data_IF_985797442284
#
_entry.id   IF_985797442284
#
_cell.length_a   1.000
_cell.length_b   1.000
_cell.length_c   1.000
_cell.angle_alpha   90.00
_cell.angle_beta   90.00
_cell.angle_gamma   90.00
#
_symmetry.space_group_name_H-M   'P 1'
#
loop_
_entity.id
_entity.type
_entity.pdbx_description
1 polymer ?
#
# COMPACT_ATOMS: atom_id res chain seq x y z
N UNK A 1 -23.21 -10.74 -24.43
CA UNK A 1 -22.24 -10.20 -24.61
C UNK A 1 -20.90 -10.24 -23.29
N UNK A 2 -20.37 -11.76 -23.26
CA UNK A 2 -20.07 -12.26 -22.20
C UNK A 2 -18.30 -11.75 -22.16
N UNK A 3 -17.85 -11.27 -21.33
CA UNK A 3 -16.89 -10.48 -20.54
C UNK A 3 -15.92 -11.21 -20.64
N UNK A 4 -15.11 -11.44 -21.73
CA UNK A 4 -14.08 -12.67 -21.40
C UNK A 4 -12.77 -12.67 -19.91
N UNK A 5 -13.68 -13.59 -18.99
CA UNK A 5 -12.99 -14.25 -17.78
C UNK A 5 -11.85 -13.83 -17.56
N UNK A 6 -10.93 -14.52 -19.14
CA UNK A 6 -9.45 -14.06 -18.70
C UNK A 6 -9.25 -12.71 -18.76
N UNK A 7 -9.63 -11.44 -19.66
CA UNK A 7 -9.41 -10.01 -19.54
C UNK A 7 -9.96 -9.58 -18.48
N UNK A 8 -10.61 -9.98 -17.65
CA UNK A 8 -11.44 -9.67 -16.17
C UNK A 8 -9.90 -9.77 -15.31
N UNK A 9 -9.74 -11.18 -15.06
CA UNK A 9 -8.41 -11.68 -14.49
C UNK A 9 -7.25 -10.65 -14.59
N UNK A 10 -6.92 -10.12 -16.00
CA UNK A 10 -5.60 -9.92 -16.34
C UNK A 10 -5.79 -7.92 -15.53
N UNK A 11 -6.90 -7.56 -15.74
CA UNK A 11 -7.27 -6.37 -15.45
C UNK A 11 -7.18 -6.38 -13.83
N UNK A 12 -7.44 -7.17 -13.26
CA UNK A 12 -7.51 -7.25 -12.02
C UNK A 12 -6.62 -8.08 -10.74
N UNK A 13 -5.41 -7.97 -11.69
CA UNK A 13 -3.77 -8.03 -11.51
C UNK A 13 -2.89 -7.14 -11.88
N UNK A 14 -3.45 -6.39 -12.64
CA UNK A 14 -2.82 -5.07 -12.98
C UNK A 14 -3.66 -4.39 -12.23
N UNK A 15 -4.53 -4.30 -11.72
CA UNK A 15 -5.33 -3.49 -10.42
C UNK A 15 -4.55 -4.05 -8.73
N UNK A 16 -4.34 -4.85 -8.78
CA UNK A 16 -3.82 -5.01 -7.48
C UNK A 16 -2.14 -4.90 -7.99
N UNK A 17 -1.52 -4.90 -8.71
CA UNK A 17 0.03 -4.67 -8.76
C UNK A 17 0.22 -3.29 -8.76
N UNK A 18 -0.98 -2.16 -9.50
CA UNK A 18 -0.55 -1.11 -9.33
C UNK A 18 -0.76 -0.73 -7.83
N UNK A 19 -1.93 -1.39 -7.26
CA UNK A 19 -2.56 -0.70 -5.99
C UNK A 19 -0.91 -0.98 -4.69
N UNK A 20 -0.38 -2.17 -4.93
CA UNK A 20 1.03 -2.42 -4.40
C UNK A 20 1.84 -1.59 -4.32
N UNK A 21 2.42 -1.14 -5.81
CA UNK A 21 3.42 0.20 -6.12
C UNK A 21 3.03 0.86 -5.26
N UNK A 22 1.69 1.78 -5.36
CA UNK A 22 1.34 2.55 -4.63
C UNK A 22 1.36 2.77 -3.35
N UNK A 23 0.97 1.92 -2.82
CA UNK A 23 1.40 1.51 -1.36
C UNK A 23 2.63 1.46 -0.96
N UNK A 24 3.59 1.17 -1.74
CA UNK A 24 5.10 1.05 -1.46
C UNK A 24 5.70 2.30 -1.74
N UNK A 25 4.87 3.41 -2.87
CA UNK A 25 5.60 4.28 -2.93
C UNK A 25 5.03 4.94 -1.49
N UNK A 26 3.69 5.42 -1.23
CA UNK A 26 2.79 6.14 -0.41
C UNK A 26 3.77 5.36 1.10
N UNK A 27 4.25 4.51 1.31
CA UNK A 27 5.12 4.21 2.74
C UNK A 27 6.39 5.04 2.91
N UNK A 28 7.24 4.31 1.57
CA UNK A 28 8.44 5.78 1.50
C UNK A 28 8.58 6.66 1.84
N UNK A 29 7.48 7.48 0.96
CA UNK A 29 7.48 8.78 1.46
C UNK A 29 7.01 9.32 2.02
N UNK A 30 5.97 8.66 3.58
CA UNK A 30 5.65 9.02 4.67
C UNK A 30 7.00 8.52 5.53
N UNK A 31 7.53 7.46 5.12
CA UNK A 31 8.57 7.09 6.05
C UNK A 31 9.65 8.47 6.06
N UNK A 32 9.85 9.17 4.88
CA UNK A 32 10.96 10.24 4.31
C UNK A 32 10.87 11.24 5.04
N UNK A 33 8.96 11.98 5.10
CA UNK A 33 8.68 12.71 6.03
C UNK A 33 8.44 12.74 7.19
N UNK A 34 8.12 11.88 7.68
CA UNK A 34 8.72 11.58 9.05
C UNK A 34 9.48 11.36 9.86
N UNK A 35 11.02 11.14 8.76
CA UNK A 35 12.08 11.08 9.28
C UNK A 35 12.84 12.58 9.69
N UNK A 36 12.15 13.34 8.36
CA UNK A 36 12.82 14.83 8.16
C UNK A 36 12.01 15.19 9.00
N UNK A 37 11.06 15.11 9.93
CA UNK A 37 9.77 15.71 10.73
C UNK A 37 10.15 15.64 12.00
N UNK A 38 11.39 14.38 12.40
CA UNK A 38 11.72 14.10 13.36
C UNK A 38 13.05 14.59 13.62
N UNK A 39 13.51 15.04 12.37
CA UNK A 39 14.96 15.69 12.61
C UNK A 39 14.48 17.54 12.84
N UNK A 40 13.91 17.82 11.94
CA UNK A 40 13.54 19.02 12.25
C UNK A 40 12.89 19.54 14.16
N UNK A 41 11.87 18.72 14.51
CA UNK A 41 11.99 18.15 15.78
C UNK A 41 12.74 18.79 16.70
N UNK A 42 13.80 17.30 16.43
CA UNK A 42 14.67 17.24 17.33
C UNK A 42 15.88 18.52 17.57
N UNK A 43 16.14 19.34 16.09
CA UNK A 43 17.01 20.51 15.88
C UNK A 43 16.65 21.84 16.49
N UNK A 44 15.33 21.73 16.46
CA UNK A 44 14.18 22.83 17.28
C UNK A 44 14.62 22.58 18.54
N UNK A 45 14.18 21.54 19.22
CA UNK A 45 14.63 21.16 20.68
C UNK A 45 15.84 21.36 21.02
N UNK A 46 17.02 21.26 20.61
CA UNK A 46 18.32 21.13 21.13
C UNK A 46 19.01 22.67 20.47
N UNK A 47 18.29 23.55 19.69
CA UNK A 47 18.17 24.77 20.03
C UNK A 47 18.13 26.00 20.87
N UNK A 48 17.04 25.29 21.57
CA UNK A 48 16.03 26.26 22.29
C UNK A 48 15.17 27.24 21.82
N UNK A 49 14.07 27.13 22.40
CA UNK A 49 12.97 28.48 21.40
C UNK A 49 13.52 29.96 22.38
N UNK A 50 13.97 30.33 21.44
CA UNK A 50 13.97 31.94 21.91
C UNK A 50 12.78 32.88 21.91
N UNK A 51 12.17 32.60 21.40
CA UNK A 51 10.39 33.13 21.63
C UNK A 51 9.54 32.39 21.57
N UNK A 52 8.54 33.23 21.82
CA UNK A 52 7.35 32.83 21.52
C UNK A 52 6.60 32.52 19.96
N UNK A 53 7.31 33.25 19.35
CA UNK A 53 7.20 32.90 17.80
C UNK A 53 7.64 32.08 17.01
N UNK A 54 8.85 31.62 17.66
CA UNK A 54 9.99 30.43 16.90
C UNK A 54 8.87 29.14 17.57
N UNK A 55 8.01 29.14 19.20
CA UNK A 55 7.53 28.38 19.48
C UNK A 55 5.94 27.71 18.38
N UNK A 56 4.95 29.27 18.29
CA UNK A 56 4.33 29.20 17.49
C UNK A 56 4.48 28.99 15.93
N UNK A 57 5.70 29.62 15.40
CA UNK A 57 6.05 29.09 13.95
C UNK A 57 6.12 26.86 13.74
N UNK A 58 7.21 26.56 14.77
CA UNK A 58 7.17 25.31 15.40
C UNK A 58 5.65 24.28 15.65
N UNK A 59 4.75 25.04 16.35
CA UNK A 59 3.97 24.17 16.10
C UNK A 59 3.27 23.91 14.98
N UNK A 60 2.97 25.25 14.07
CA UNK A 60 2.51 24.95 13.01
C UNK A 60 2.55 23.84 11.91
N UNK A 61 4.71 24.18 12.26
CA UNK A 61 5.05 22.79 10.78
C UNK A 61 4.56 21.41 11.28
N UNK A 62 4.73 21.29 12.87
CA UNK A 62 4.46 19.95 13.65
C UNK A 62 2.69 19.83 12.98
N UNK A 63 1.84 20.78 13.32
CA UNK A 63 0.46 20.74 12.86
C UNK A 63 0.44 20.03 11.59
N UNK A 64 1.01 20.51 10.40
CA UNK A 64 1.16 20.77 9.11
C UNK A 64 1.51 18.83 8.17
N UNK A 65 2.28 18.71 9.42
CA UNK A 65 3.38 17.20 9.51
C UNK A 65 1.76 15.79 9.91
N UNK A 66 1.21 16.65 11.05
CA UNK A 66 0.07 15.60 11.28
C UNK A 66 -1.05 15.62 10.48
N UNK A 67 -1.34 16.68 10.00
CA UNK A 67 -2.15 16.51 8.28
C UNK A 67 -1.86 15.64 7.55
N UNK A 68 -0.56 15.52 7.35
CA UNK A 68 0.33 14.73 6.01
C UNK A 68 0.41 13.61 6.20
N UNK A 69 0.48 12.93 7.50
CA UNK A 69 0.04 11.50 7.63
C UNK A 69 -1.09 11.61 8.01
N UNK A 70 -2.20 12.33 8.44
CA UNK A 70 -4.06 11.73 8.24
C UNK A 70 -4.10 11.18 6.95
N UNK A 71 -3.40 12.13 5.96
CA UNK A 71 -3.82 11.79 4.20
C UNK A 71 -3.07 10.72 4.04
N UNK A 72 -2.03 10.54 4.20
CA UNK A 72 -1.68 9.12 3.88
C UNK A 72 -1.71 7.93 4.45
N UNK A 73 -2.19 7.82 5.76
CA UNK A 73 -2.89 6.63 6.68
C UNK A 73 -4.43 6.21 5.50
N UNK A 74 -4.72 7.70 5.19
CA UNK A 74 -5.98 7.19 4.73
C UNK A 74 -5.68 6.41 3.40
N UNK A 75 -4.86 7.27 2.42
CA UNK A 75 -4.42 6.31 1.20
C UNK A 75 -4.12 5.07 1.39
N UNK A 76 -3.00 4.74 2.99
CA UNK A 76 -2.99 3.35 2.85
C UNK A 76 -4.43 2.52 3.20
N UNK A 77 -4.93 3.14 3.77
CA UNK A 77 -6.36 2.30 4.46
C UNK A 77 -7.24 2.08 3.25
N UNK A 78 -7.16 2.66 1.95
CA UNK A 78 -8.08 2.61 1.07
C UNK A 78 -6.74 1.70 0.07
N UNK A 79 -6.13 1.60 -0.43
CA UNK A 79 -5.19 0.77 -1.01
C UNK A 79 -5.74 -0.83 0.01
N UNK A 80 -5.18 -1.30 1.45
CA UNK A 80 -5.35 -1.73 2.12
C UNK A 80 -7.05 -2.71 1.47
N UNK A 81 -7.69 -1.59 1.74
CA UNK A 81 -9.36 -1.88 1.43
C UNK A 81 -9.24 -2.88 -0.78
N UNK A 82 -8.60 -1.64 -0.76
CA UNK A 82 -8.45 -2.58 -2.54
C UNK A 82 -7.57 -3.83 -2.84
N UNK A 83 -6.66 -4.05 -1.89
CA UNK A 83 -6.26 -5.31 -2.18
C UNK A 83 -6.88 -6.35 -0.95
N UNK A 84 -7.65 -6.29 -0.15
CA UNK A 84 -8.64 -7.07 0.54
C UNK A 84 -9.42 -7.62 -0.33
N UNK A 85 -10.26 -6.70 -1.20
CA UNK A 85 -11.07 -7.26 -2.03
C UNK A 85 -10.98 -7.96 -3.26
N UNK A 86 -9.45 -7.81 -4.19
CA UNK A 86 -8.47 -8.46 -4.60
C UNK A 86 -8.72 -9.82 -4.54
N UNK A 87 -8.25 -9.95 -3.01
CA UNK A 87 -7.16 -11.24 -2.42
C UNK A 87 -8.77 -12.17 -2.22
N UNK A 88 -10.03 -11.58 -1.92
CA UNK A 88 -11.25 -12.38 -1.96
C UNK A 88 -11.53 -12.78 -3.08
N UNK A 89 -11.86 -11.77 -4.14
CA UNK A 89 -11.84 -12.47 -5.69
C UNK A 89 -10.50 -13.78 -6.15
N UNK A 90 -10.15 -13.87 -5.80
CA UNK A 90 -8.94 -14.66 -6.52
C UNK A 90 -8.85 -15.84 -5.62
N UNK A 91 -9.21 -15.82 -4.12
CA UNK A 91 -9.67 -16.62 -3.32
C UNK A 91 -10.64 -17.48 -3.74
N UNK A 92 -12.32 -16.94 -4.33
CA UNK A 92 -13.13 -17.50 -5.09
C UNK A 92 -12.71 -18.25 -5.97
N UNK A 93 -11.74 -17.56 -7.01
CA UNK A 93 -11.55 -18.23 -8.36
C UNK A 93 -10.72 -19.46 -8.29
N UNK A 94 -9.97 -19.45 -7.22
CA UNK A 94 -8.67 -20.86 -7.20
C UNK A 94 -10.11 -21.57 -6.86
N UNK A 95 -10.94 -21.74 -5.58
CA UNK A 95 -11.79 -22.44 -5.08
C UNK A 95 -12.62 -23.34 -6.45
N UNK A 96 -12.97 -22.19 -7.08
CA UNK A 96 -14.10 -22.13 -8.38
C UNK A 96 -13.10 -23.52 -9.58
N UNK A 97 -11.67 -23.13 -9.42
CA UNK A 97 -11.40 -23.81 -9.85
C UNK A 97 -11.19 -25.43 -10.15
N UNK A 98 -10.81 -25.41 -8.30
CA UNK A 98 -10.33 -26.79 -7.68
C UNK A 98 -11.79 -27.31 -7.90
N UNK A 99 -12.87 -26.82 -7.86
CA UNK A 99 -14.09 -27.36 -7.77
C UNK A 99 -14.44 -28.20 -9.96
N UNK A 100 -13.71 -27.47 -10.59
CA UNK A 100 -14.08 -27.89 -12.22
C UNK A 100 -12.54 -28.75 -12.51
N UNK A 101 -12.06 -28.49 -11.75
CA UNK A 101 -10.53 -29.73 -12.31
C UNK A 101 -9.68 -29.94 -10.75
N UNK A 102 -10.42 -31.13 -10.06
CA UNK A 102 -10.04 -31.43 -9.24
C UNK A 102 -8.52 -31.87 -9.51
N UNK A 103 -7.17 -31.51 -8.80
CA UNK A 103 -6.00 -32.05 -9.11
C UNK A 103 -4.68 -31.20 -10.02
N UNK A 104 -5.45 -30.41 -11.07
CA UNK A 104 -4.54 -29.94 -12.07
C UNK A 104 -3.64 -28.88 -11.43
N UNK A 105 -3.30 -28.46 -10.04
CA UNK A 105 -2.44 -27.84 -9.61
C UNK A 105 -1.07 -28.80 -8.78
N UNK A 106 -1.48 -30.43 -9.10
CA UNK A 106 -0.34 -30.96 -8.87
C UNK A 106 0.38 -31.55 -9.77
N UNK A 107 0.18 -31.52 -10.85
CA UNK A 107 0.95 -31.84 -12.38
C UNK A 107 1.54 -30.78 -13.08
N UNK A 108 2.19 -29.78 -12.26
CA UNK A 108 3.71 -29.20 -13.22
C UNK A 108 4.89 -29.23 -12.67
N UNK A 109 5.37 -30.50 -12.47
CA UNK A 109 6.97 -30.58 -12.07
C UNK A 109 7.33 -32.43 -12.06
N UNK A 110 6.47 -32.81 -13.07
CA UNK A 110 7.83 -34.28 -13.14
C UNK A 110 8.06 -34.41 -14.91
N UNK A 111 9.20 -33.73 -15.39
CA UNK A 111 9.13 -33.45 -16.85
C UNK A 111 10.52 -34.94 -16.39
N UNK A 112 10.16 -35.78 -17.14
CA UNK A 112 11.72 -37.03 -17.65
C UNK A 112 12.43 -36.13 -18.46
N UNK A 113 13.46 -35.73 -18.23
CA UNK A 113 14.76 -36.04 -19.82
C UNK A 113 15.16 -36.96 -20.43
N UNK A 114 15.28 -36.45 -21.41
CA UNK A 114 15.89 -38.16 -21.93
C UNK A 114 17.31 -38.17 -21.74
#
# INVERSE_FOLDING_TARGET
MEMNQEDSVQQLRMEASQACNSLAEGLEQLSNETSQACSNIMSGVNQGFVSKDDLQCYHQEVMKQFQSYERANNEIMNSLESLKKATLYFKRELTQRERLYPGATASTSEQPTP
#
